data_IF_257887431785
#
_entry.id   IF_257887431785
#
_cell.length_a   1.000
_cell.length_b   1.000
_cell.length_c   1.000
_cell.angle_alpha   90.00
_cell.angle_beta   90.00
_cell.angle_gamma   90.00
#
_symmetry.space_group_name_H-M   'P 1'
#
loop_
_entity.id
_entity.type
_entity.pdbx_description
1 polymer ?
#
# COMPACT_ATOMS: atom_id res chain seq x y z
N UNK A 1 -6.42 -0.42 -6.25
CA UNK A 1 -5.33 0.20 -5.25
C UNK A 1 -4.94 -0.81 -4.46
N UNK A 2 -3.99 -0.04 -3.89
CA UNK A 2 -3.17 -0.85 -2.57
C UNK A 2 -4.09 -0.46 -1.56
N UNK A 3 -4.80 -1.34 -0.34
CA UNK A 3 -5.08 -1.33 0.64
C UNK A 3 -4.03 -1.82 1.55
N UNK A 4 -4.31 -1.15 2.79
CA UNK A 4 -3.87 -1.89 4.20
C UNK A 4 -4.65 -2.72 5.26
N UNK A 5 -4.09 -4.02 4.80
CA UNK A 5 -4.61 -4.70 5.74
C UNK A 5 -4.11 -5.29 7.12
N UNK A 6 -4.60 -4.73 8.09
CA UNK A 6 -3.96 -4.95 9.26
C UNK A 6 -4.16 -6.40 9.67
N UNK A 7 -3.52 -6.90 10.10
CA UNK A 7 -4.07 -8.77 10.82
C UNK A 7 -4.42 -8.50 12.02
N UNK A 8 -6.09 -9.07 11.98
CA UNK A 8 -6.71 -9.27 13.31
C UNK A 8 -6.29 -10.03 14.27
N UNK A 9 -5.15 -10.84 13.87
CA UNK A 9 -5.32 -12.40 14.88
C UNK A 9 -5.74 -13.38 14.22
N UNK A 10 -4.81 -14.32 13.64
CA UNK A 10 -5.11 -15.60 13.42
C UNK A 10 -5.51 -16.68 14.05
N UNK A 11 -6.57 -17.31 13.62
CA UNK A 11 -7.70 -18.19 14.33
C UNK A 11 -6.66 -20.01 13.86
N UNK A 12 -5.34 -19.47 12.74
CA UNK A 12 -5.41 -21.11 12.45
C UNK A 12 -4.22 -21.65 12.95
N UNK A 13 -4.48 -23.49 13.32
CA UNK A 13 -3.73 -23.82 14.25
C UNK A 13 -2.07 -24.42 13.75
N UNK A 14 -2.19 -24.34 13.13
CA UNK A 14 -0.83 -24.23 11.91
C UNK A 14 0.33 -22.95 11.95
N UNK A 15 -0.28 -21.78 12.19
CA UNK A 15 0.27 -20.37 11.92
C UNK A 15 0.48 -19.82 13.52
N UNK A 16 1.81 -20.08 14.11
CA UNK A 16 1.74 -19.55 15.39
C UNK A 16 3.40 -18.55 15.24
N UNK A 17 2.23 -17.00 15.83
CA UNK A 17 3.25 -16.02 16.26
C UNK A 17 3.01 -16.37 17.56
N UNK A 18 4.36 -14.81 18.35
CA UNK A 18 4.38 -14.55 19.54
C UNK A 18 2.69 -13.29 20.10
N UNK A 19 2.59 -12.94 19.06
CA UNK A 19 1.26 -11.92 18.97
C UNK A 19 -0.02 -12.00 18.05
N UNK A 20 0.15 -13.47 17.45
CA UNK A 20 -0.88 -13.68 16.90
C UNK A 20 -1.21 -13.36 15.53
N UNK A 21 0.04 -13.02 14.92
CA UNK A 21 -0.28 -11.72 13.36
C UNK A 21 -1.11 -10.60 14.31
N UNK A 22 -1.71 -10.45 15.02
CA UNK A 22 -2.27 -8.76 15.41
C UNK A 22 -1.17 -7.95 15.39
N UNK A 23 -1.38 -6.64 14.73
CA UNK A 23 -0.91 -5.65 14.15
C UNK A 23 0.50 -5.91 13.09
N UNK A 24 -0.06 -6.82 12.23
CA UNK A 24 0.79 -7.09 11.27
C UNK A 24 -0.23 -6.49 10.42
N UNK A 25 0.62 -5.38 9.46
CA UNK A 25 0.00 -4.54 8.57
C UNK A 25 1.03 -5.04 7.07
N UNK A 26 -0.06 -5.89 6.19
CA UNK A 26 -0.40 -5.98 4.69
C UNK A 26 -0.59 -4.96 3.63
N UNK A 27 0.03 -4.85 2.72
CA UNK A 27 -0.83 -4.11 1.29
C UNK A 27 -1.26 -5.37 0.38
N UNK A 28 -2.22 -5.24 0.51
CA UNK A 28 -2.87 -6.27 -0.60
C UNK A 28 -3.21 -5.22 -2.15
N UNK A 29 -3.26 -5.47 -3.13
CA UNK A 29 -3.32 -5.06 -3.78
C UNK A 29 -4.80 -5.13 -4.26
N UNK A 30 -5.79 -4.51 -4.46
CA UNK A 30 -7.01 -4.94 -5.25
C UNK A 30 -7.04 -3.76 -6.21
N UNK A 31 -7.75 -4.59 -7.93
CA UNK A 31 -8.15 -3.71 -8.81
C UNK A 31 -9.00 -3.21 -9.66
N UNK A 32 -10.46 -3.72 -8.30
CA UNK A 32 -11.47 -3.14 -7.98
C UNK A 32 -11.35 -2.05 -7.01
N UNK A 33 -10.77 -1.96 -6.04
CA UNK A 33 -11.03 -0.90 -5.17
C UNK A 33 -10.00 0.72 -5.44
N UNK A 34 -10.93 1.30 -5.60
CA UNK A 34 -10.45 2.98 -5.72
C UNK A 34 -11.65 3.49 -6.53
N UNK A 35 -11.75 4.81 -6.45
CA UNK A 35 -12.88 5.68 -7.44
C UNK A 35 -11.38 6.13 -8.54
N UNK A 36 -12.40 6.18 -9.80
CA UNK A 36 -11.54 6.41 -10.94
C UNK A 36 -10.71 7.39 -10.95
N UNK A 37 -11.05 8.89 -10.00
CA UNK A 37 -9.42 9.71 -9.64
C UNK A 37 -8.90 9.11 -8.80
N UNK A 38 -9.21 8.42 -8.11
CA UNK A 38 -7.65 8.18 -6.86
C UNK A 38 -7.19 7.01 -7.83
N UNK A 39 -7.55 6.61 -8.94
CA UNK A 39 -6.78 5.44 -9.63
C UNK A 39 -5.81 6.43 -11.17
N UNK A 40 -6.07 7.42 -11.33
CA UNK A 40 -5.86 8.88 -12.14
C UNK A 40 -4.48 9.37 -11.30
N UNK A 41 -4.74 9.81 -10.38
CA UNK A 41 -3.67 10.23 -9.04
C UNK A 41 -2.59 9.34 -9.23
N UNK A 42 -2.74 7.86 -8.74
CA UNK A 42 -1.80 7.26 -8.57
C UNK A 42 -1.02 6.36 -10.07
N UNK A 43 -2.26 6.74 -11.31
CA UNK A 43 -0.91 6.47 -12.52
C UNK A 43 -0.20 7.85 -12.77
N UNK A 44 -1.04 8.92 -12.67
CA UNK A 44 -0.46 10.65 -12.80
C UNK A 44 1.29 10.26 -11.56
N UNK A 45 0.96 10.03 -10.29
CA UNK A 45 2.24 10.08 -9.70
C UNK A 45 3.46 8.99 -10.12
N UNK A 46 2.76 7.38 -10.57
CA UNK A 46 3.95 6.86 -11.43
C UNK A 46 4.18 7.06 -12.45
N UNK A 47 3.50 8.06 -13.34
CA UNK A 47 4.77 8.62 -14.54
C UNK A 47 5.16 9.50 -14.44
N UNK A 48 5.16 10.19 -13.61
CA UNK A 48 5.88 11.76 -13.00
C UNK A 48 7.07 11.11 -12.00
N UNK A 49 6.92 10.15 -11.35
CA UNK A 49 8.32 9.17 -11.04
C UNK A 49 8.97 8.59 -12.09
N UNK A 50 8.01 7.89 -13.22
CA UNK A 50 8.86 7.09 -14.27
C UNK A 50 9.70 8.58 -15.11
N UNK A 51 9.31 9.43 -15.10
CA UNK A 51 9.69 10.50 -15.79
C UNK A 51 11.05 11.02 -15.39
N UNK A 52 11.18 11.21 -13.91
CA UNK A 52 11.85 11.71 -13.18
C UNK A 52 12.76 10.96 -12.26
N UNK A 53 12.80 9.66 -12.17
CA UNK A 53 13.84 8.27 -11.65
C UNK A 53 14.96 8.37 -11.76
N UNK A 54 15.69 9.41 -12.92
CA UNK A 54 17.25 9.36 -13.12
C UNK A 54 17.15 11.14 -13.12
N UNK A 55 16.63 11.86 -12.55
CA UNK A 55 17.21 13.40 -12.41
C UNK A 55 16.94 13.41 -10.97
N UNK A 56 15.91 13.00 -10.36
CA UNK A 56 15.85 13.12 -9.20
C UNK A 56 15.85 11.80 -7.75
N UNK A 57 16.37 11.65 -6.76
CA UNK A 57 16.20 10.86 -6.18
C UNK A 57 14.88 10.41 -5.41
N UNK A 58 14.31 9.14 -5.78
CA UNK A 58 12.75 8.60 -5.48
C UNK A 58 12.74 8.77 -4.26
N UNK A 59 12.05 9.34 -3.64
CA UNK A 59 11.75 9.27 -2.58
C UNK A 59 10.15 8.44 -2.39
N UNK A 60 10.25 7.20 -1.71
CA UNK A 60 9.18 6.48 -1.77
C UNK A 60 8.27 6.66 -0.90
N UNK A 61 8.22 8.33 0.32
CA UNK A 61 7.67 8.40 0.94
C UNK A 61 6.06 9.39 0.19
N UNK A 62 5.80 9.96 -1.40
CA UNK A 62 4.77 10.05 -1.78
C UNK A 62 3.61 9.26 -2.08
N UNK A 63 3.92 7.76 -2.17
CA UNK A 63 3.37 7.09 -2.70
C UNK A 63 2.44 6.32 -1.62
N UNK A 64 3.05 6.71 -0.19
CA UNK A 64 2.86 6.15 0.93
C UNK A 64 1.54 7.03 1.40
N UNK A 65 1.80 8.23 1.10
CA UNK A 65 1.18 9.03 1.87
C UNK A 65 -0.06 8.92 0.67
N UNK A 66 -0.43 8.56 -0.18
CA UNK A 66 -1.92 8.89 -0.83
C UNK A 66 -2.59 7.57 -0.51
N UNK A 67 -1.91 6.83 -0.17
CA UNK A 67 -2.70 5.14 0.30
C UNK A 67 -2.94 5.34 2.35
N UNK A 68 -2.30 6.01 3.34
CA UNK A 68 -2.49 6.37 4.36
C UNK A 68 -2.98 7.68 4.74
N UNK A 69 -4.83 7.61 5.12
CA UNK A 69 -5.24 8.96 5.57
C UNK A 69 -4.30 9.00 6.88
N UNK A 70 -4.51 10.40 7.21
CA UNK A 70 -3.82 10.64 7.71
C UNK A 70 -4.96 10.58 9.83
#
# INVERSE_FOLDING_TARGET
MWKLKVGEGSNDPYLFSTNDFAGRQTWVFDPEAGTPEERAEVEEARQNFYKNRHQVKACSDLLWRMQVPS
#
